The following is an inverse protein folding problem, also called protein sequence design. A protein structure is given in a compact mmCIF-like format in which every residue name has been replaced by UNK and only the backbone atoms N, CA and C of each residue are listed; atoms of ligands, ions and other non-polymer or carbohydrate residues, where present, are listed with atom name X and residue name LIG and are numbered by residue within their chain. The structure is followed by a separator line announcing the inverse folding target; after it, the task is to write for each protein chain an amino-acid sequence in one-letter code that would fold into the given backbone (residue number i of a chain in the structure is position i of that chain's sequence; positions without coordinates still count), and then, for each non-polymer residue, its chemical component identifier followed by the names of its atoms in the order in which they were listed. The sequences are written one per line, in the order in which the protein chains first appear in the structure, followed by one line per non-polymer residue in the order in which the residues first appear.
data_IF_019759212156
#
_entry.id   IF_019759212156
#
_cell.length_a   1.000
_cell.length_b   1.000
_cell.length_c   1.000
_cell.angle_alpha   90.00
_cell.angle_beta   90.00
_cell.angle_gamma   90.00
#
_symmetry.space_group_name_H-M   'P 1'
#
loop_
_entity.id
_entity.type
_entity.pdbx_description
1 polymer ?
#
# COMPACT_ATOMS: atom_id res chain seq x y z
N UNK A 1 6.12 11.37 -8.02
CA UNK A 1 5.26 11.80 -6.84
C UNK A 1 4.09 11.08 -7.18
N UNK A 2 2.98 11.23 -7.94
CA UNK A 2 1.89 10.36 -8.71
C UNK A 2 1.97 9.38 -8.63
N UNK A 3 3.45 8.61 -9.49
CA UNK A 3 2.76 7.11 -9.88
C UNK A 3 3.84 6.36 -8.64
N UNK A 4 4.21 6.80 -7.94
CA UNK A 4 4.82 6.11 -6.33
C UNK A 4 3.25 6.11 -5.50
N UNK A 5 2.59 7.46 -5.46
CA UNK A 5 1.52 6.74 -4.79
C UNK A 5 0.34 6.22 -5.47
N UNK A 6 0.59 5.86 -6.54
CA UNK A 6 -0.33 5.08 -8.01
C UNK A 6 -0.01 3.79 -7.50
N UNK A 7 1.28 3.20 -6.79
CA UNK A 7 1.79 1.88 -6.59
C UNK A 7 1.05 1.48 -5.35
N UNK A 8 1.44 2.16 -4.16
CA UNK A 8 0.37 2.24 -2.91
C UNK A 8 -1.10 1.74 -2.90
N UNK A 9 -1.76 2.85 -3.71
CA UNK A 9 -3.42 2.76 -4.17
C UNK A 9 -3.54 1.41 -4.92
N UNK A 10 -2.52 0.93 -6.12
CA UNK A 10 -2.94 -0.10 -6.75
C UNK A 10 -2.69 -1.71 -5.80
N UNK A 11 -1.55 -1.56 -5.21
CA UNK A 11 -1.09 -2.64 -4.48
C UNK A 11 -2.22 -2.70 -3.16
N UNK A 12 -3.28 -1.77 -2.64
CA UNK A 12 -4.44 -1.93 -1.66
C UNK A 12 -5.70 -2.53 -2.66
N UNK A 13 -5.60 -1.76 -4.02
CA UNK A 13 -6.88 -2.15 -5.15
C UNK A 13 -6.90 -3.92 -4.76
N UNK A 14 -5.83 -4.15 -5.67
CA UNK A 14 -5.60 -5.77 -6.19
C UNK A 14 -5.64 -6.24 -4.54
N UNK A 15 -5.23 -6.68 -3.69
CA UNK A 15 -5.55 -6.86 -2.43
C UNK A 15 -7.22 -7.20 -2.40
N UNK A 16 -7.82 -6.05 -2.43
CA UNK A 16 -9.52 -5.80 -2.00
C UNK A 16 -10.26 -7.00 -3.18
N UNK A 17 -9.67 -7.25 -4.21
CA UNK A 17 -10.13 -7.76 -5.36
C UNK A 17 -9.64 -9.37 -5.02
N UNK A 18 -8.36 -9.46 -4.57
CA UNK A 18 -7.72 -11.20 -5.18
C UNK A 18 -7.35 -11.69 -3.47
N UNK A 19 -7.65 -10.92 -2.43
CA UNK A 19 -7.28 -11.37 -1.68
C UNK A 19 -5.50 -11.21 -0.62
N UNK A 20 -5.17 -12.46 -0.80
CA UNK A 20 -3.61 -12.09 -0.19
C UNK A 20 -2.94 -12.87 -1.17
N UNK A 21 -2.30 -11.19 -1.88
CA UNK A 21 -1.02 -10.74 -3.01
C UNK A 21 0.25 -10.62 -2.34
N UNK A 22 1.13 -10.45 -2.57
CA UNK A 22 1.91 -9.69 -2.69
C UNK A 22 3.00 -9.60 -3.47
N UNK A 23 3.69 -8.17 -3.01
CA UNK A 23 4.44 -7.20 -3.92
C UNK A 23 5.99 -8.20 -4.37
N UNK A 24 6.59 -8.26 -5.67
CA UNK A 24 7.44 -8.86 -5.93
C UNK A 24 8.39 -7.72 -7.03
N UNK A 25 7.92 -6.49 -7.38
CA UNK A 25 8.62 -5.59 -8.12
C UNK A 25 7.44 -4.02 -8.18
N UNK A 26 8.43 -2.96 -8.27
CA UNK A 26 7.58 -2.19 -8.91
C UNK A 26 8.60 -1.38 -9.54
N UNK A 27 8.27 -0.15 -10.37
CA UNK A 27 8.81 0.75 -11.58
C UNK A 27 8.17 1.77 -11.29
N UNK A 28 8.83 3.02 -11.10
CA UNK A 28 8.16 4.10 -10.90
C UNK A 28 8.86 5.00 -12.14
N UNK A 29 8.08 4.94 -13.34
CA UNK A 29 9.14 5.84 -14.61
C UNK A 29 8.21 7.57 -14.40
N UNK A 30 8.58 8.38 -15.40
CA UNK A 30 7.90 9.87 -15.44
C UNK A 30 6.61 9.47 -15.99
N UNK A 31 6.26 8.57 -16.99
CA UNK A 31 5.38 8.08 -18.23
C UNK A 31 4.63 7.44 -17.37
N UNK A 32 5.15 6.08 -16.48
CA UNK A 32 4.34 5.47 -16.35
C UNK A 32 4.61 4.23 -15.02
N UNK A 33 3.95 3.81 -14.29
CA UNK A 33 4.15 2.77 -13.42
C UNK A 33 3.95 1.50 -13.66
N UNK A 34 4.64 0.60 -13.00
CA UNK A 34 4.89 -1.32 -13.32
C UNK A 34 4.68 -1.40 -11.71
N UNK A 35 3.71 -2.05 -11.53
CA UNK A 35 3.87 -3.16 -10.07
C UNK A 35 3.81 -4.52 -10.50
N UNK A 36 4.43 -5.36 -10.06
CA UNK A 36 4.78 -6.80 -10.06
C UNK A 36 4.20 -8.04 -8.64
N UNK A 37 3.46 -8.52 -9.19
CA UNK A 37 2.40 -9.11 -7.49
C UNK A 37 2.19 -10.90 -7.88
N UNK A 38 2.46 -11.26 -6.79
CA UNK A 38 2.14 -12.66 -6.69
C UNK A 38 0.57 -13.12 -7.11
N UNK A 39 0.22 -13.96 -8.04
CA UNK A 39 -1.20 -14.39 -8.39
C UNK A 39 -0.93 -15.91 -8.93
N UNK A 40 -2.38 -16.63 -8.11
CA UNK A 40 -2.14 -18.20 -8.57
C UNK A 40 -2.29 -18.23 -10.40
N UNK A 41 -3.61 -16.73 -10.97
CA UNK A 41 -3.66 -17.17 -11.89
C UNK A 41 -3.96 -16.00 -13.21
N UNK A 42 -3.52 -16.04 -14.00
CA UNK A 42 -3.73 -14.60 -14.97
C UNK A 42 -5.21 -13.78 -14.80
N UNK A 43 -5.13 -11.98 -13.88
CA UNK A 43 -6.86 -11.22 -13.97
C UNK A 43 -7.35 -11.54 -14.68
N UNK A 44 -8.53 -12.06 -15.01
CA UNK A 44 -9.83 -11.97 -15.67
C UNK A 44 -9.84 -10.07 -16.04
N UNK A 45 -10.81 -10.04 -16.98
CA UNK A 45 -10.67 -8.79 -17.02
C UNK A 45 -11.66 -7.99 -15.99
N UNK A 46 -12.54 -8.93 -15.45
CA UNK A 46 -13.66 -8.17 -14.75
C UNK A 46 -12.90 -7.74 -13.07
N UNK A 47 -11.98 -8.58 -12.66
CA UNK A 47 -10.72 -8.06 -11.88
C UNK A 47 -9.82 -7.34 -12.03
N UNK A 48 -9.69 -7.06 -13.28
CA UNK A 48 -8.92 -5.62 -13.74
C UNK A 48 -9.56 -4.47 -13.66
N UNK A 49 -10.79 -4.58 -14.02
CA UNK A 49 -11.69 -3.27 -13.92
C UNK A 49 -12.45 -2.91 -12.29
N UNK A 50 -12.52 -3.92 -11.64
CA UNK A 50 -12.43 -4.02 -9.85
C UNK A 50 -11.26 -2.92 -9.21
N UNK A 51 -10.22 -3.63 -9.89
CA UNK A 51 -9.62 -3.00 -8.91
C UNK A 51 -9.35 -1.81 -9.92
N UNK A 52 -9.60 -1.49 -10.95
CA UNK A 52 -9.45 -0.16 -11.03
C UNK A 52 -10.19 0.69 -10.75
N UNK A 53 -11.83 0.58 -10.57
CA UNK A 53 -12.74 1.16 -9.96
C UNK A 53 -12.55 1.24 -8.45
N UNK A 54 -11.76 0.59 -7.30
CA UNK A 54 -11.30 0.47 -6.22
C UNK A 54 -9.93 1.85 -6.26
N UNK A 55 -9.39 1.47 -7.07
CA UNK A 55 -8.30 2.53 -7.44
C UNK A 55 -8.61 3.60 -7.23
N UNK A 56 -9.76 3.97 -8.47
CA UNK A 56 -10.25 5.29 -8.63
C UNK A 56 -11.08 6.01 -7.85
N UNK A 57 -12.13 5.37 -7.02
CA UNK A 57 -12.47 5.85 -6.12
C UNK A 57 -11.64 6.39 -5.19
N UNK A 58 -10.76 5.83 -4.34
CA UNK A 58 -9.42 6.32 -3.39
C UNK A 58 -9.00 7.92 -4.01
N UNK A 59 -8.60 7.59 -5.32
CA UNK A 59 -8.51 8.93 -5.75
C UNK A 59 -9.21 9.84 -5.67
N UNK A 60 -10.88 9.54 -6.18
CA UNK A 60 -11.21 10.46 -6.05
C UNK A 60 -12.05 11.24 -4.75
N UNK A 61 -11.64 10.64 -3.86
CA UNK A 61 -11.97 11.30 -2.34
C UNK A 61 -11.17 12.36 -2.09
N UNK A 62 -9.98 12.01 -2.59
CA UNK A 62 -8.99 13.54 -2.69
C UNK A 62 -8.34 13.43 -0.84
N UNK A 63 -8.33 12.27 -0.66
CA UNK A 63 -7.34 12.34 0.60
C UNK A 63 -6.02 12.50 0.84
N UNK A 64 -6.06 12.81 2.14
CA UNK A 64 -3.76 13.22 2.25
C UNK A 64 -3.55 11.93 2.14
N UNK A 65 -2.43 12.12 2.04
CA UNK A 65 -1.38 10.96 1.96
C UNK A 65 -0.50 11.73 3.21
N UNK A 66 -0.26 10.54 3.90
CA UNK A 66 1.03 10.81 5.46
C UNK A 66 1.85 9.86 5.17
N UNK A 67 3.20 10.56 5.64
CA UNK A 67 4.31 9.83 5.75
C UNK A 67 5.03 10.36 7.00
N UNK A 68 5.67 8.96 7.42
CA UNK A 68 6.40 9.40 9.04
C UNK A 68 7.28 7.94 9.49
N UNK A 69 8.42 8.33 9.80
CA UNK A 69 9.34 7.39 10.55
C UNK A 69 8.87 6.88 11.97
N UNK A 70 9.19 5.71 12.20
CA UNK A 70 8.49 5.23 13.10
C UNK A 70 9.31 3.49 14.02
N UNK A 71 9.52 3.67 15.02
CA UNK A 71 10.43 2.28 15.05
C UNK A 71 9.72 1.05 14.31
N UNK A 72 10.63 0.38 13.91
CA UNK A 72 10.39 -1.19 13.33
C UNK A 72 9.48 -1.95 13.77
N UNK A 73 9.67 -2.09 15.46
CA UNK A 73 8.96 -2.90 15.76
C UNK A 73 7.61 -2.89 16.07
N UNK A 74 7.25 -1.55 16.26
CA UNK A 74 5.68 -1.14 16.65
C UNK A 74 5.53 -1.04 15.18
N UNK A 75 5.95 -0.22 13.88
CA UNK A 75 5.25 -0.48 12.71
C UNK A 75 4.54 -1.86 11.98
N UNK A 76 5.40 -2.61 12.28
CA UNK A 76 5.30 -3.87 12.15
C UNK A 76 3.81 -4.45 13.08
N UNK A 77 3.00 -4.02 13.92
CA UNK A 77 2.37 -4.22 14.49
C UNK A 77 0.87 -4.16 13.95
N UNK A 78 1.30 -2.82 13.42
CA UNK A 78 0.13 -2.19 12.62
C UNK A 78 -0.76 -3.18 11.48
N UNK A 79 -1.76 -3.67 11.63
CA UNK A 79 -2.68 -4.64 11.20
C UNK A 79 -3.00 -4.42 9.70
N UNK A 80 -2.91 -4.47 8.78
CA UNK A 80 -3.02 -4.52 7.28
C UNK A 80 -1.70 -3.46 6.24
N UNK A 81 -0.63 -3.22 7.41
CA UNK A 81 0.20 -2.60 6.89
C UNK A 81 1.22 -3.68 6.15
N UNK A 82 1.33 -3.37 4.59
CA UNK A 82 2.19 -4.20 3.53
C UNK A 82 4.03 -3.77 3.81
N UNK A 83 4.62 -4.41 3.92
CA UNK A 83 5.69 -4.31 3.71
C UNK A 83 6.09 -6.08 2.52
N UNK A 84 7.36 -5.52 1.55
CA UNK A 84 8.09 -6.64 0.98
C UNK A 84 8.90 -7.70 2.07
N UNK A 85 8.67 -8.63 2.03
CA UNK A 85 9.20 -9.31 2.89
C UNK A 85 10.97 -9.98 2.96
N UNK A 86 11.21 -10.25 1.75
CA UNK A 86 12.26 -10.19 1.56
C UNK A 86 13.46 -9.10 1.51
N UNK A 87 12.62 -8.05 1.71
CA UNK A 87 13.05 -6.13 2.15
C UNK A 87 13.66 -6.08 3.59
N UNK A 88 15.28 -5.55 3.60
CA UNK A 88 15.54 -5.66 5.02
C UNK A 88 14.97 -3.77 5.49
N UNK A 89 14.14 -3.55 5.97
CA UNK A 89 13.83 -2.17 6.31
C UNK A 89 14.68 -1.70 7.50
N UNK A 90 14.84 -0.47 7.44
CA UNK A 90 15.70 0.48 8.04
C UNK A 90 14.89 0.40 9.61
N UNK A 91 15.89 0.97 10.69
CA UNK A 91 15.10 1.33 11.79
C UNK A 91 15.59 2.44 12.10
N UNK A 92 14.56 3.49 12.04
CA UNK A 92 13.43 3.74 12.10
C UNK A 92 13.26 3.55 10.71
N UNK A 93 11.66 2.98 10.50
CA UNK A 93 11.08 2.69 9.23
C UNK A 93 10.12 3.27 8.68
N UNK A 94 10.27 3.96 7.26
CA UNK A 94 9.27 5.03 6.80
C UNK A 94 7.70 4.21 6.79
N UNK A 95 7.07 5.04 6.93
CA UNK A 95 4.94 4.25 6.64
C UNK A 95 4.79 5.32 6.12
N UNK A 96 3.72 4.99 4.80
CA UNK A 96 3.23 5.92 4.34
C UNK A 96 1.80 5.24 4.23
N UNK A 97 0.97 6.18 4.65
CA UNK A 97 -0.52 6.05 4.93
C UNK A 97 -1.47 6.80 3.89
N UNK A 98 -2.49 6.34 3.14
CA UNK A 98 -3.36 7.30 2.21
C UNK A 98 -4.60 7.26 3.14
N UNK A 99 -4.90 8.51 3.52
CA UNK A 99 -6.37 9.01 4.42
C UNK A 99 -6.01 8.56 6.05
N UNK A 100 -5.63 8.21 6.36
CA UNK A 100 -5.26 7.95 7.81
C UNK A 100 -3.93 8.13 8.56
N UNK A 101 -4.03 8.90 9.48
CA UNK A 101 -2.49 9.87 9.88
C UNK A 101 -1.37 8.29 10.41
N UNK A 102 -0.51 8.46 10.17
CA UNK A 102 0.27 6.97 10.97
C UNK A 102 0.42 7.52 12.49
N UNK A 103 0.06 8.37 12.97
CA UNK A 103 -0.18 8.44 14.58
C UNK A 103 -1.32 7.41 14.67
N UNK A 104 -2.64 7.68 14.20
CA UNK A 104 -3.55 7.04 14.54
C UNK A 104 -3.55 5.85 14.51
N UNK A 105 -2.93 5.01 13.30
CA UNK A 105 -2.00 3.64 13.28
C UNK A 105 -1.58 3.02 14.38
N UNK A 106 -0.57 3.97 14.73
CA UNK A 106 0.86 3.52 15.98
C UNK A 106 -0.37 3.78 16.99
N UNK A 107 -0.92 4.35 17.32
CA UNK A 107 -1.99 4.35 18.42
C UNK A 107 -2.82 3.34 18.51
N UNK A 108 -3.03 2.77 18.04
CA UNK A 108 -4.02 1.55 17.86
C UNK A 108 -3.61 0.54 16.59
N UNK A 109 -2.83 0.23 16.44
CA UNK A 109 -2.14 -0.59 15.82
C UNK A 109 -2.93 -2.09 15.27
N UNK A 110 -4.09 -2.30 16.10
CA UNK A 110 -5.04 -3.47 15.70
C UNK A 110 -6.15 -3.24 15.14
N UNK A 111 -6.52 -2.14 15.52
CA UNK A 111 -7.88 -1.50 14.49
C UNK A 111 -7.73 -1.72 12.95
N UNK A 112 -9.09 -2.14 12.54
CA UNK A 112 -9.27 -2.04 11.14
C UNK A 112 -8.84 -1.18 9.72
N UNK A 113 -8.43 -0.21 10.83
CA UNK A 113 -8.11 1.29 10.07
C UNK A 113 -6.80 0.74 8.70
N UNK A 114 -5.88 0.29 8.92
CA UNK A 114 -4.92 -0.49 8.52
C UNK A 114 -5.25 -1.24 6.89
N UNK A 115 -6.44 -2.01 7.57
CA UNK A 115 -6.86 -3.15 6.71
C UNK A 115 -8.07 -2.37 5.85
N UNK A 116 -8.17 -1.03 5.85
CA UNK A 116 -9.15 -0.29 5.00
C UNK A 116 -8.52 0.66 4.10
N UNK A 117 -7.27 0.87 4.29
CA UNK A 117 -6.59 1.99 3.97
C UNK A 117 -5.25 1.52 3.07
N UNK A 118 -5.00 2.45 2.41
CA UNK A 118 -3.53 1.87 1.59
C UNK A 118 -2.29 2.39 2.58
N UNK A 119 -2.01 1.50 3.41
CA UNK A 119 -0.29 1.79 4.44
C UNK A 119 0.44 1.13 3.99
N UNK A 120 1.62 0.77 3.48
CA UNK A 120 2.66 0.53 3.66
C UNK A 120 4.20 0.95 4.13
N UNK A 121 5.34 0.37 4.23
CA UNK A 121 6.36 0.74 4.27
C UNK A 121 7.09 1.01 3.02
N UNK A 122 7.47 2.07 3.22
CA UNK A 122 8.20 2.94 2.27
C UNK A 122 10.05 2.85 2.00
N UNK A 123 10.21 2.02 1.52
CA UNK A 123 12.14 1.92 1.45
C UNK A 123 13.19 3.25 0.97
N UNK A 124 11.85 4.67 0.32
CA UNK A 124 12.47 5.25 0.03
C UNK A 124 13.00 5.17 -1.80
N UNK A 125 12.63 6.58 -2.48
CA UNK A 125 12.49 6.29 -3.95
C UNK A 125 14.30 7.26 -3.93
#
# INVERSE_FOLDING_TARGET
MKNHTGTHVLNFALRKVLGEVEQKGSLVAPDRMRFDFTAKHALTAAQVHEAEKIAQQMIETRVPVFAKDAPLAEAREVNGLRAVFDEAYPDPVRIVSVGVRVEELLADPKSDLGMNTAVEFCGGT
#
